data_IF_994078859705
#
_entry.id   IF_994078859705
#
_cell.length_a   1.000
_cell.length_b   1.000
_cell.length_c   1.000
_cell.angle_alpha   90.00
_cell.angle_beta   90.00
_cell.angle_gamma   90.00
#
_symmetry.space_group_name_H-M   'P 1'
#
loop_
_entity.id
_entity.type
_entity.pdbx_description
1 polymer ?
#
# COMPACT_ATOMS: atom_id res chain seq x y z
N UNK A 1 -10.44 12.48 29.91
CA UNK A 1 -9.12 12.96 29.11
C UNK A 1 -9.48 11.59 27.51
N UNK A 2 -9.97 11.99 26.40
CA UNK A 2 -9.79 10.91 25.21
C UNK A 2 -8.64 10.60 25.02
N UNK A 3 -8.02 9.36 25.50
CA UNK A 3 -6.67 9.28 24.57
C UNK A 3 -6.70 9.70 23.01
N UNK A 4 -6.75 10.72 22.21
CA UNK A 4 -6.22 10.73 20.56
C UNK A 4 -5.34 10.07 20.45
N UNK A 5 -5.64 8.63 20.61
CA UNK A 5 -4.84 7.88 19.67
C UNK A 5 -4.53 8.34 18.22
N UNK A 6 -3.83 9.05 18.34
CA UNK A 6 -3.15 9.59 16.89
C UNK A 6 -2.90 8.12 15.99
N UNK A 7 -3.78 7.99 15.19
CA UNK A 7 -3.59 6.84 14.12
C UNK A 7 -3.04 7.32 13.30
N UNK A 8 -1.38 7.18 13.48
CA UNK A 8 -0.19 7.24 12.61
C UNK A 8 -0.70 6.24 11.32
N UNK A 9 -1.47 7.28 10.30
CA UNK A 9 -2.02 6.49 9.13
C UNK A 9 -1.91 5.75 8.57
N UNK A 10 -2.68 4.09 8.57
CA UNK A 10 -3.08 2.99 7.58
C UNK A 10 -1.85 2.64 6.55
N UNK A 11 -0.45 2.98 7.13
CA UNK A 11 0.28 2.77 6.04
C UNK A 11 0.89 1.37 6.22
N UNK A 12 0.99 0.67 5.25
CA UNK A 12 1.17 -1.02 5.12
C UNK A 12 2.54 -1.32 4.47
N UNK A 13 3.58 -1.95 4.25
CA UNK A 13 4.66 -2.51 3.62
C UNK A 13 4.18 -3.78 3.33
N UNK A 14 4.51 -4.00 1.92
CA UNK A 14 4.61 -5.07 1.28
C UNK A 14 5.35 -4.98 0.22
N UNK A 15 6.19 -6.10 -0.37
CA UNK A 15 7.05 -6.68 -1.14
C UNK A 15 6.72 -7.14 -2.37
N UNK A 16 7.09 -6.58 -3.82
CA UNK A 16 6.62 -6.58 -4.78
C UNK A 16 8.00 -7.47 -5.70
N UNK A 17 7.21 -8.82 -5.92
CA UNK A 17 8.20 -9.65 -7.11
C UNK A 17 8.54 -9.24 -8.21
N UNK A 18 10.23 -9.07 -8.67
CA UNK A 18 10.42 -8.48 -9.44
C UNK A 18 11.84 -8.85 -10.17
N UNK A 19 11.42 -9.95 -10.80
CA UNK A 19 12.17 -11.03 -11.44
C UNK A 19 13.02 -11.79 -10.36
N UNK A 20 13.77 -12.05 -9.94
CA UNK A 20 14.92 -12.54 -9.38
C UNK A 20 15.02 -11.55 -7.78
N UNK A 21 14.74 -10.11 -8.02
CA UNK A 21 14.78 -9.03 -6.82
C UNK A 21 13.12 -8.83 -5.76
N UNK A 22 13.17 -8.52 -4.99
CA UNK A 22 12.15 -7.74 -4.34
C UNK A 22 12.25 -5.95 -4.34
N UNK A 23 10.90 -5.51 -4.66
CA UNK A 23 11.01 -4.17 -4.67
C UNK A 23 9.89 -4.05 -3.17
N UNK A 24 10.55 -2.99 -2.49
CA UNK A 24 9.74 -2.34 -0.97
C UNK A 24 8.41 -2.07 -2.06
N UNK A 25 7.11 -1.81 -1.07
CA UNK A 25 6.55 -0.72 -1.85
C UNK A 25 5.57 -0.55 -0.45
N UNK A 26 5.20 0.56 -0.36
CA UNK A 26 4.39 1.29 0.60
C UNK A 26 2.85 1.74 0.45
N UNK A 27 1.91 0.87 0.81
CA UNK A 27 0.79 1.41 0.67
C UNK A 27 -0.09 2.22 1.87
N UNK A 28 -0.11 3.74 1.61
CA UNK A 28 -1.13 4.37 2.25
C UNK A 28 -2.78 4.01 2.01
N UNK A 29 -3.40 3.73 3.43
CA UNK A 29 -4.60 3.44 3.21
C UNK A 29 -5.20 4.32 4.73
N UNK A 30 -6.74 4.46 4.46
CA UNK A 30 -7.01 5.28 5.71
C UNK A 30 -8.18 4.00 6.64
N UNK A 31 -7.63 2.54 6.35
CA UNK A 31 -8.12 2.04 7.67
C UNK A 31 -7.62 2.56 8.97
N UNK A 32 -9.03 1.96 9.50
CA UNK A 32 -8.20 2.06 11.16
C UNK A 32 -7.39 1.22 11.91
N UNK A 33 -7.44 -0.09 10.84
CA UNK A 33 -6.56 -1.34 11.37
C UNK A 33 -5.48 -1.75 10.90
N UNK A 34 -4.77 -2.55 11.04
CA UNK A 34 -3.65 -2.81 10.25
C UNK A 34 -4.10 -3.89 9.61
N UNK A 35 -5.00 -4.95 10.22
CA UNK A 35 -5.83 -5.81 9.15
C UNK A 35 -6.91 -5.97 8.41
N UNK A 36 -7.47 -4.85 8.55
CA UNK A 36 -8.30 -4.27 7.34
C UNK A 36 -7.21 -3.69 6.33
N UNK A 37 -6.22 -2.96 6.47
CA UNK A 37 -5.76 -2.57 5.84
C UNK A 37 -4.74 -4.02 4.59
N UNK A 38 -4.22 -5.23 5.10
CA UNK A 38 -3.68 -5.77 4.92
C UNK A 38 -5.01 -6.50 4.37
N UNK A 39 -6.10 -6.80 4.94
CA UNK A 39 -7.47 -8.06 4.10
C UNK A 39 -7.73 -6.78 2.86
N UNK A 40 -7.77 -5.57 2.55
CA UNK A 40 -7.44 -4.68 1.55
C UNK A 40 -6.48 -4.91 0.36
N UNK A 41 -5.55 -4.86 0.46
CA UNK A 41 -4.00 -5.53 -0.04
C UNK A 41 -4.27 -6.59 -0.44
N UNK A 42 -4.58 -8.03 0.20
CA UNK A 42 -4.81 -9.35 0.03
C UNK A 42 -6.57 -9.13 -1.35
N UNK A 43 -7.38 -8.78 -0.77
CA UNK A 43 -8.39 -8.66 -1.82
C UNK A 43 -7.98 -7.78 -3.38
N UNK A 44 -6.94 -6.95 -3.55
CA UNK A 44 -6.71 -6.16 -4.65
C UNK A 44 -5.55 -6.52 -4.93
N UNK A 45 -4.89 -7.74 -4.41
CA UNK A 45 -3.03 -8.16 -4.45
C UNK A 45 -2.87 -7.70 -6.12
N UNK A 46 -3.58 -8.35 -7.04
CA UNK A 46 -3.09 -8.41 -8.58
C UNK A 46 -3.07 -6.86 -9.02
N UNK A 47 -3.98 -6.33 -8.80
CA UNK A 47 -4.06 -4.62 -9.17
C UNK A 47 -3.10 -3.76 -8.82
N UNK A 48 -3.14 -3.95 -7.34
CA UNK A 48 -1.37 -2.88 -6.76
C UNK A 48 -0.01 -3.50 -6.69
N UNK A 49 -0.08 -5.30 -7.71
CA UNK A 49 1.41 -5.63 -8.37
C UNK A 49 1.26 -4.63 -9.49
N UNK A 50 0.07 -4.74 -10.42
CA UNK A 50 0.55 -4.11 -11.59
C UNK A 50 0.46 -2.36 -11.31
N UNK A 51 -0.25 -2.20 -10.18
CA UNK A 51 -0.12 -0.38 -10.53
C UNK A 51 1.93 -0.12 -9.82
N UNK A 52 1.62 -1.28 -9.41
CA UNK A 52 3.32 -1.14 -8.77
C UNK A 52 4.74 -1.21 -9.61
N UNK A 53 4.42 -2.34 -10.33
CA UNK A 53 5.18 -2.48 -11.29
C UNK A 53 5.26 -1.61 -12.29
N UNK A 54 3.88 -0.73 -13.10
CA UNK A 54 3.72 0.52 -13.45
C UNK A 54 5.35 1.56 -13.04
N UNK A 55 4.34 1.61 -11.89
CA UNK A 55 5.81 2.99 -11.43
C UNK A 55 7.22 2.74 -11.19
N UNK A 56 6.96 1.32 -10.74
CA UNK A 56 8.63 0.94 -10.99
C UNK A 56 9.47 0.95 -12.28
N UNK A 57 8.24 1.04 -13.29
CA UNK A 57 9.18 0.80 -14.79
C UNK A 57 9.12 2.04 -15.32
N UNK A 58 8.11 3.48 -14.56
CA UNK A 58 8.77 4.76 -14.70
C UNK A 58 9.40 5.41 -13.60
N UNK A 59 9.77 5.03 -12.83
CA UNK A 59 11.12 5.66 -12.10
C UNK A 59 10.04 6.42 -10.88
N UNK A 60 9.06 6.16 -10.64
CA UNK A 60 8.41 7.10 -9.70
C UNK A 60 8.06 6.10 -8.31
N UNK A 61 9.38 6.50 -7.58
CA UNK A 61 10.12 6.17 -6.64
C UNK A 61 10.04 7.29 -5.63
N UNK A 62 9.69 7.09 -4.25
CA UNK A 62 10.10 8.24 -3.11
C UNK A 62 10.97 7.35 -2.36
N UNK A 63 12.74 7.58 -2.03
CA UNK A 63 13.16 7.07 -1.52
C UNK A 63 13.64 5.68 -1.96
N UNK A 64 13.76 5.46 -3.04
CA UNK A 64 13.64 3.87 -3.64
C UNK A 64 13.01 2.89 -3.62
N UNK A 65 11.61 3.62 -2.84
CA UNK A 65 10.01 2.70 -2.34
C UNK A 65 9.34 3.30 -3.50
N UNK A 66 8.45 2.37 -3.69
CA UNK A 66 7.38 2.03 -4.92
C UNK A 66 6.43 2.68 -3.51
N UNK A 67 5.36 3.95 -3.78
CA UNK A 67 4.15 4.52 -2.73
C UNK A 67 3.30 4.28 -3.60
N UNK A 68 2.16 3.92 -3.13
CA UNK A 68 1.12 3.53 -3.69
C UNK A 68 -0.07 4.10 -2.75
N UNK A 69 -1.45 4.64 -3.18
CA UNK A 69 -2.87 4.96 -2.47
C UNK A 69 -3.67 3.79 -2.66
N UNK A 70 -4.94 4.02 -1.87
CA UNK A 70 -5.74 3.01 -2.23
C UNK A 70 -6.69 3.12 -3.70
N UNK A 71 -6.93 1.82 -4.13
CA UNK A 71 -7.69 1.87 -5.16
C UNK A 71 -9.20 2.34 -5.11
N UNK A 72 -9.48 3.54 -6.02
CA UNK A 72 -10.51 4.75 -6.08
C UNK A 72 -11.81 3.64 -6.03
N UNK A 73 -11.89 1.83 -6.48
CA UNK A 73 -13.25 1.17 -6.98
C UNK A 73 -13.14 0.50 -5.38
N UNK A 74 -13.07 0.63 -4.16
CA UNK A 74 -13.62 0.27 -3.10
C UNK A 74 -14.37 1.39 -2.11
N UNK A 75 -14.73 2.29 -2.03
CA UNK A 75 -14.84 3.50 -0.74
C UNK A 75 -14.81 2.65 0.25
N UNK A 76 -14.33 3.32 1.32
CA UNK A 76 -13.91 2.94 2.70
C UNK A 76 -15.64 2.44 3.40
N UNK A 77 -15.84 1.48 4.04
CA UNK A 77 -17.19 1.21 4.16
C UNK A 77 -17.13 1.75 5.79
#
# INVERSE_FOLDING_TARGET
MVRRIKSDGGTIIFFLAFGANRQMCRLATTFATQKQALSYLQKHRTEFERVARARLASGELEDGIVVLSMLEADPPA
#
